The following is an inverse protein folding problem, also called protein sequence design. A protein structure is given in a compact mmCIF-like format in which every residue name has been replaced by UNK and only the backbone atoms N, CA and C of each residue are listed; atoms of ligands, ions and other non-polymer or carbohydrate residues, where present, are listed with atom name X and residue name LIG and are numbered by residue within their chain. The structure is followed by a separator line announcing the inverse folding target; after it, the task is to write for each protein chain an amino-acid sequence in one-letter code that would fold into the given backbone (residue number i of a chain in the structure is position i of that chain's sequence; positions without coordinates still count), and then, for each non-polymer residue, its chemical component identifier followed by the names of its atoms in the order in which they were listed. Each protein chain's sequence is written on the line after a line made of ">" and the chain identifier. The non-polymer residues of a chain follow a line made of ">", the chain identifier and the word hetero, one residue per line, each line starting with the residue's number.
data_IF_513621760209
#
_entry.id   IF_513621760209
#
_cell.length_a   1.000
_cell.length_b   1.000
_cell.length_c   1.000
_cell.angle_alpha   90.00
_cell.angle_beta   90.00
_cell.angle_gamma   90.00
#
_symmetry.space_group_name_H-M   'P 1'
#
loop_
_entity.id
_entity.type
_entity.pdbx_description
1 polymer ?
#
# COMPACT_ATOMS: atom_id res chain seq x y z
N UNK A 1 27.63 -2.92 4.07
CA UNK A 1 26.46 -2.42 2.83
C UNK A 1 26.38 -3.72 1.55
N UNK A 2 26.96 -4.19 1.35
CA UNK A 2 26.79 -4.95 0.45
C UNK A 2 25.56 -6.09 1.07
N UNK A 3 25.72 -6.53 2.33
CA UNK A 3 24.59 -7.67 2.54
C UNK A 3 23.46 -6.75 2.92
N UNK A 4 23.46 -5.66 3.09
CA UNK A 4 22.01 -4.76 3.68
C UNK A 4 21.32 -4.70 2.39
N UNK A 5 22.43 -4.46 1.09
CA UNK A 5 21.54 -4.21 0.03
C UNK A 5 21.09 -5.43 -0.59
N UNK A 6 21.82 -6.76 -0.11
CA UNK A 6 21.09 -7.93 -0.66
C UNK A 6 19.71 -8.25 -0.32
N UNK A 7 19.90 -7.99 1.33
CA UNK A 7 18.67 -8.21 1.77
C UNK A 7 17.72 -7.34 1.95
N UNK A 8 17.49 -6.06 1.21
CA UNK A 8 16.47 -5.40 0.75
C UNK A 8 15.44 -5.82 -0.64
N UNK A 9 16.57 -6.54 -1.41
CA UNK A 9 16.31 -7.10 -2.91
C UNK A 9 15.20 -8.14 -2.31
N UNK A 10 16.04 -9.07 -1.68
CA UNK A 10 14.85 -10.50 -1.00
C UNK A 10 13.57 -9.74 -0.95
N UNK A 11 13.81 -8.91 0.11
CA UNK A 11 12.18 -8.33 0.99
C UNK A 11 11.71 -7.53 -0.36
N UNK A 12 12.48 -6.90 -1.29
CA UNK A 12 11.24 -6.21 -2.08
C UNK A 12 11.00 -7.14 -3.13
N UNK A 13 11.24 -8.62 -3.48
CA UNK A 13 10.79 -9.57 -4.35
C UNK A 13 9.85 -10.19 -3.31
N UNK A 14 9.97 -10.07 -1.90
CA UNK A 14 8.79 -10.80 -1.31
C UNK A 14 7.90 -10.29 -1.42
N UNK A 15 7.78 -8.92 -1.38
CA UNK A 15 6.79 -8.18 -1.71
C UNK A 15 5.91 -7.63 -2.48
N UNK A 16 6.93 -7.69 -3.53
CA UNK A 16 5.90 -7.69 -4.66
C UNK A 16 5.56 -9.10 -5.01
N UNK A 17 5.71 -9.99 -4.98
CA UNK A 17 5.14 -11.29 -4.39
C UNK A 17 3.52 -11.15 -3.89
N UNK A 18 4.13 -10.88 -2.71
CA UNK A 18 2.11 -10.36 -1.83
C UNK A 18 1.32 -9.48 -2.55
N UNK A 19 1.34 -8.09 -2.90
CA UNK A 19 1.19 -6.92 -3.51
C UNK A 19 0.43 -8.18 -4.86
N UNK A 20 1.55 -8.77 -5.47
CA UNK A 20 0.93 -8.76 -7.18
C UNK A 20 1.63 -7.70 -7.85
N UNK A 21 2.48 -7.19 -7.70
CA UNK A 21 3.00 -6.34 -8.40
C UNK A 21 4.39 -5.75 -8.51
N UNK A 22 4.77 -4.99 -9.78
CA UNK A 22 6.31 -5.17 -10.35
C UNK A 22 7.27 -4.30 -8.97
N UNK A 23 8.17 -4.37 -9.34
CA UNK A 23 9.20 -3.58 -8.01
C UNK A 23 10.46 -2.77 -8.81
N UNK A 24 10.72 -1.75 -8.54
CA UNK A 24 11.70 -1.08 -8.80
C UNK A 24 12.56 -0.33 -7.32
N UNK A 25 14.10 -0.41 -7.94
CA UNK A 25 14.50 0.11 -6.40
C UNK A 25 15.44 1.43 -6.66
N UNK A 26 14.98 2.48 -6.30
CA UNK A 26 15.49 3.96 -7.16
C UNK A 26 15.99 4.55 -6.18
N UNK A 27 17.49 4.72 -6.05
CA UNK A 27 18.13 5.83 -4.97
C UNK A 27 17.42 5.24 -3.26
N UNK A 28 17.80 4.13 -3.16
CA UNK A 28 17.36 3.44 -1.60
C UNK A 28 15.92 3.46 -1.29
N UNK A 29 15.06 3.71 -2.56
CA UNK A 29 13.32 3.75 -2.41
C UNK A 29 13.50 2.38 -2.94
N UNK A 30 12.38 1.69 -2.49
CA UNK A 30 11.95 0.61 -3.16
C UNK A 30 10.05 1.19 -3.24
N UNK A 31 9.50 0.69 -4.80
CA UNK A 31 8.96 1.19 -5.43
C UNK A 31 7.84 0.26 -5.85
N UNK A 32 6.47 0.07 -5.52
CA UNK A 32 6.00 -1.43 -6.49
C UNK A 32 4.67 -0.73 -7.40
N UNK A 33 4.89 -1.10 -8.72
CA UNK A 33 3.67 -0.08 -9.62
C UNK A 33 2.69 -1.65 -9.35
N UNK A 34 1.88 -0.84 -9.09
CA UNK A 34 0.62 -1.87 -8.80
C UNK A 34 -0.61 -1.35 -9.51
N UNK A 35 -1.47 -1.34 -10.44
CA UNK A 35 -2.31 -0.86 -10.89
C UNK A 35 -4.21 -1.29 -10.65
N UNK A 36 -5.01 0.13 -10.26
CA UNK A 36 -6.19 -0.28 -10.11
C UNK A 36 -7.22 0.46 -10.70
N UNK A 37 -8.32 -0.34 -11.14
CA UNK A 37 -9.33 -0.26 -12.22
C UNK A 37 -10.81 0.29 -11.33
N UNK A 38 -11.14 1.67 -11.34
CA UNK A 38 -12.01 2.25 -10.70
C UNK A 38 -13.33 2.44 -11.86
N UNK A 39 -14.25 2.26 -11.66
CA UNK A 39 -16.04 2.15 -11.90
C UNK A 39 -16.56 3.66 -11.28
N UNK A 40 -16.18 5.16 -12.02
CA UNK A 40 -16.17 6.04 -10.85
C UNK A 40 -18.22 6.13 -11.36
N UNK A 41 -19.39 5.96 -10.70
CA UNK A 41 -20.85 6.56 -11.08
C UNK A 41 -21.43 7.78 -10.57
N UNK A 42 -21.81 8.80 -11.41
CA UNK A 42 -22.12 10.30 -10.72
C UNK A 42 -23.27 10.79 -11.61
N UNK A 43 -24.17 11.33 -10.79
CA UNK A 43 -25.34 11.72 -11.52
C UNK A 43 -25.73 11.43 -12.93
N UNK A 44 -25.50 9.85 -13.57
CA UNK A 44 -26.18 9.64 -14.61
C UNK A 44 -24.76 9.31 -15.46
N UNK A 45 -23.49 9.44 -14.88
CA UNK A 45 -22.41 9.41 -15.81
C UNK A 45 -21.46 8.39 -15.24
N UNK A 46 -20.68 7.39 -16.04
CA UNK A 46 -20.19 6.11 -15.87
C UNK A 46 -19.09 6.72 -16.34
N UNK A 47 -17.45 6.36 -15.54
CA UNK A 47 -16.40 6.64 -16.21
C UNK A 47 -15.33 5.60 -15.30
N UNK A 48 -14.36 4.74 -16.43
CA UNK A 48 -13.23 3.62 -15.89
C UNK A 48 -12.48 4.68 -15.99
N UNK A 49 -11.65 4.53 -14.88
CA UNK A 49 -10.06 5.29 -14.68
C UNK A 49 -9.28 4.40 -13.73
N UNK A 50 -7.99 4.08 -14.61
CA UNK A 50 -6.80 2.58 -14.16
C UNK A 50 -6.04 4.08 -13.55
N UNK A 51 -5.66 3.33 -12.74
CA UNK A 51 -4.70 4.35 -11.47
C UNK A 51 -3.23 3.55 -10.51
N UNK A 52 -2.22 4.22 -11.09
CA UNK A 52 -1.36 3.71 -10.35
C UNK A 52 -1.66 3.91 -8.55
N UNK A 53 -0.81 2.46 -7.69
CA UNK A 53 -0.86 2.61 -6.59
C UNK A 53 0.28 3.16 -6.09
N UNK A 54 0.40 4.33 -5.20
CA UNK A 54 1.50 4.35 -4.36
C UNK A 54 1.72 3.56 -3.61
N UNK A 55 2.40 2.69 -3.40
CA UNK A 55 2.79 1.97 -2.53
C UNK A 55 4.70 1.53 -2.21
N UNK A 56 5.16 2.21 -1.38
CA UNK A 56 7.11 2.13 -1.31
C UNK A 56 7.46 2.01 0.11
N UNK A 57 8.69 1.05 0.50
CA UNK A 57 9.58 1.31 1.47
C UNK A 57 11.07 1.75 1.55
N UNK A 58 10.97 2.77 2.36
CA UNK A 58 12.94 3.27 2.30
C UNK A 58 13.33 2.98 3.98
N UNK A 59 14.57 3.41 3.70
CA UNK A 59 15.49 3.37 5.01
C UNK A 59 15.20 2.13 5.82
N UNK A 60 16.10 1.14 5.18
CA UNK A 60 15.39 -0.30 5.46
C UNK A 60 16.81 -0.70 6.73
N UNK A 61 16.75 -1.55 7.51
CA UNK A 61 17.36 -1.40 8.83
C UNK A 61 17.74 -2.68 8.47
N UNK A 62 18.89 -2.69 9.41
CA UNK A 62 19.52 -4.54 9.55
C UNK A 62 18.35 -5.21 11.03
N UNK A 63 17.46 -4.66 11.59
CA UNK A 63 16.15 -5.10 12.36
C UNK A 63 15.37 -5.74 11.41
N UNK A 64 15.61 -5.61 10.20
CA UNK A 64 14.35 -5.52 9.09
C UNK A 64 13.09 -4.51 9.34
N UNK A 65 13.17 -4.04 9.75
CA UNK A 65 12.06 -2.57 9.81
C UNK A 65 12.49 -1.39 8.90
N UNK A 66 11.35 -0.60 7.99
CA UNK A 66 11.76 0.06 6.96
C UNK A 66 10.58 1.09 7.05
N UNK A 67 10.82 2.50 6.79
CA UNK A 67 9.84 3.38 6.33
C UNK A 67 8.88 2.90 5.25
N UNK A 68 7.54 1.88 5.53
CA UNK A 68 6.51 1.68 4.84
C UNK A 68 5.20 3.14 4.74
N UNK A 69 5.13 2.96 3.31
CA UNK A 69 4.09 4.37 2.83
C UNK A 69 3.11 3.66 1.22
N UNK A 70 1.91 3.77 2.01
CA UNK A 70 0.66 3.65 0.77
C UNK A 70 0.11 4.77 1.15
N UNK A 71 -0.57 5.19 -0.36
CA UNK A 71 -1.58 6.26 -0.60
C UNK A 71 -2.40 5.24 -1.82
N UNK A 72 -3.58 5.05 -1.05
CA UNK A 72 -4.83 3.75 -1.98
C UNK A 72 -6.00 4.50 -2.34
N UNK A 73 -6.70 5.01 -3.72
CA UNK A 73 -7.34 5.68 -4.18
C UNK A 73 -8.41 4.87 -3.94
N UNK A 74 -9.54 5.26 -2.89
CA UNK A 74 -10.90 4.36 -3.01
C UNK A 74 -11.87 5.05 -3.51
N UNK A 75 -13.26 4.63 -4.23
CA UNK A 75 -14.72 4.83 -3.73
C UNK A 75 -14.91 4.96 -2.45
N UNK A 76 -15.78 6.32 -2.05
CA UNK A 76 -16.60 6.81 -0.81
C UNK A 76 -16.87 5.26 0.43
N UNK A 77 -17.83 4.45 -0.62
CA UNK A 77 -18.43 3.32 -0.04
C UNK A 77 -17.49 1.90 0.14
N UNK A 78 -16.21 2.10 0.38
CA UNK A 78 -14.90 1.49 -0.04
C UNK A 78 -14.49 1.73 0.89
N UNK A 79 -14.06 2.79 1.31
CA UNK A 79 -13.59 3.42 2.83
C UNK A 79 -13.68 2.55 4.09
N UNK A 80 -14.70 2.73 4.21
CA UNK A 80 -15.18 1.61 5.66
C UNK A 80 -14.72 0.26 5.73
N UNK A 81 -15.13 -0.60 4.84
CA UNK A 81 -14.60 -2.21 4.51
C UNK A 81 -13.01 -2.15 4.62
N UNK A 82 -12.07 -1.35 3.72
CA UNK A 82 -11.09 -0.91 3.21
C UNK A 82 -10.21 -0.68 4.73
N UNK A 83 -10.31 -0.09 5.26
CA UNK A 83 -10.14 0.39 6.94
C UNK A 83 -10.70 -1.23 7.83
N UNK A 84 -11.66 -1.05 7.79
CA UNK A 84 -11.67 -2.23 8.62
C UNK A 84 -11.00 -3.45 8.08
N UNK A 85 -10.83 -3.86 6.91
CA UNK A 85 -9.65 -4.86 7.07
C UNK A 85 -8.40 -4.45 7.27
N UNK A 86 -7.45 -3.59 7.45
CA UNK A 86 -6.13 -3.12 7.90
C UNK A 86 -6.57 -3.59 9.59
N UNK A 87 -7.59 -2.88 10.07
CA UNK A 87 -7.68 -2.82 11.54
C UNK A 87 -7.39 -4.73 12.09
N UNK A 88 -8.29 -5.40 11.34
CA UNK A 88 -8.30 -6.74 11.82
C UNK A 88 -7.55 -7.66 11.06
N UNK A 89 -6.23 -7.27 10.24
CA UNK A 89 -4.88 -8.40 10.12
C UNK A 89 -4.33 -8.73 11.42
N UNK A 90 -3.67 -9.76 10.88
CA UNK A 90 -3.00 -10.91 11.71
C UNK A 90 -2.00 -9.97 12.01
N UNK A 91 -1.63 -9.12 11.73
CA UNK A 91 -0.45 -7.72 11.65
C UNK A 91 -0.97 -6.78 12.04
N UNK A 92 -1.21 -6.33 13.40
CA UNK A 92 -1.84 -5.35 14.12
C UNK A 92 -1.05 -4.25 13.42
N UNK A 93 -1.49 -2.54 13.70
CA UNK A 93 -0.52 -1.49 13.44
C UNK A 93 0.68 -1.28 14.30
N UNK A 94 1.93 -0.79 13.97
CA UNK A 94 3.21 -1.13 15.00
C UNK A 94 2.85 0.19 15.66
N UNK A 95 3.36 0.13 16.88
CA UNK A 95 3.43 1.71 17.82
C UNK A 95 3.58 3.33 17.05
N UNK A 96 4.57 2.81 15.78
CA UNK A 96 4.85 4.11 15.01
C UNK A 96 4.23 4.09 14.01
N UNK A 97 2.94 4.82 13.55
CA UNK A 97 1.91 4.71 12.23
C UNK A 97 1.54 5.78 12.36
N UNK A 98 0.72 6.42 10.75
CA UNK A 98 0.33 7.68 10.70
C UNK A 98 -0.71 7.20 9.33
N UNK A 99 -2.04 7.45 10.03
CA UNK A 99 -3.09 6.86 8.82
C UNK A 99 -4.07 7.93 9.02
N UNK A 100 -4.19 8.75 7.64
CA UNK A 100 -5.13 9.66 7.29
C UNK A 100 -5.98 9.80 5.88
N UNK A 101 -6.97 10.30 5.47
CA UNK A 101 -7.78 10.49 4.67
C UNK A 101 -8.24 12.05 4.04
N UNK A 102 -7.88 12.01 2.68
CA UNK A 102 -7.95 12.85 2.05
C UNK A 102 -9.18 12.53 1.25
N UNK A 103 -10.69 13.24 1.44
CA UNK A 103 -11.49 12.83 0.45
C UNK A 103 -12.05 14.06 0.05
N UNK A 104 -13.13 13.70 -1.24
CA UNK A 104 -14.03 14.74 -1.82
C UNK A 104 -15.27 13.77 -2.41
N UNK A 105 -16.18 14.58 -2.80
CA UNK A 105 -17.68 13.83 -3.07
C UNK A 105 -17.73 11.90 -4.08
N UNK A 106 -16.29 12.38 -4.83
CA UNK A 106 -16.26 11.04 -5.55
C UNK A 106 -14.78 10.12 -5.49
N UNK A 107 -14.25 10.42 -4.66
CA UNK A 107 -13.21 9.42 -4.21
C UNK A 107 -12.35 10.17 -2.98
N UNK A 108 -11.88 9.01 -2.30
CA UNK A 108 -11.01 9.31 -0.85
C UNK A 108 -9.47 8.47 -1.26
N UNK A 109 -8.65 8.76 -0.60
CA UNK A 109 -7.84 8.85 -0.54
C UNK A 109 -7.15 8.48 0.80
N UNK A 110 -6.87 7.07 1.25
CA UNK A 110 -6.61 6.32 2.48
C UNK A 110 -4.60 6.30 2.97
N UNK A 111 -4.29 7.02 3.00
CA UNK A 111 -2.61 7.72 3.59
C UNK A 111 -2.40 6.67 4.18
N UNK A 112 -1.34 5.79 4.27
CA UNK A 112 -0.42 5.11 5.36
C UNK A 112 0.78 5.39 5.62
N UNK A 113 1.46 5.51 6.39
CA UNK A 113 2.93 5.35 6.78
C UNK A 113 3.25 4.70 8.24
N UNK A 114 3.68 3.88 8.02
CA UNK A 114 4.26 2.82 9.38
C UNK A 114 6.11 2.53 9.38
N UNK A 115 6.83 2.63 10.50
CA UNK A 115 8.24 1.98 10.73
C UNK A 115 7.74 0.50 10.97
N UNK A 116 8.10 -0.54 10.22
CA UNK A 116 7.47 -1.74 11.02
C UNK A 116 8.60 -2.86 9.52
N UNK A 117 8.42 -4.21 9.27
CA UNK A 117 8.92 -5.03 8.41
C UNK A 117 8.32 -4.84 7.33
N UNK A 118 8.93 -4.22 5.94
CA UNK A 118 7.82 -4.37 4.73
C UNK A 118 6.86 -5.19 4.48
N UNK A 119 6.72 -6.96 4.94
CA UNK A 119 6.11 -8.25 4.78
C UNK A 119 4.91 -7.63 5.59
N UNK A 120 5.12 -7.29 6.75
CA UNK A 120 3.74 -7.16 7.33
C UNK A 120 2.92 -6.05 6.99
N UNK A 121 3.89 -4.89 6.48
CA UNK A 121 2.92 -3.81 6.08
C UNK A 121 2.08 -4.31 4.27
N UNK A 122 3.01 -5.11 4.30
CA UNK A 122 2.39 -5.39 2.26
C UNK A 122 1.09 -6.13 2.68
N UNK A 123 0.93 -7.66 3.41
CA UNK A 123 0.16 -8.13 3.91
C UNK A 123 -0.64 -7.53 4.72
N UNK A 124 -0.75 -6.87 5.27
CA UNK A 124 -1.84 -6.01 5.62
C UNK A 124 -2.82 -5.01 4.44
N UNK A 125 -2.00 -4.54 4.00
CA UNK A 125 -1.92 -3.78 2.24
C UNK A 125 -3.37 -4.67 1.54
N UNK A 126 -2.16 -5.94 1.18
CA UNK A 126 -3.22 -6.83 0.49
C UNK A 126 -4.36 -7.31 0.80
N UNK A 127 -4.58 -7.56 2.00
CA UNK A 127 -5.99 -8.09 2.87
C UNK A 127 -7.06 -6.97 2.54
N UNK A 128 -6.48 -5.88 2.80
CA UNK A 128 -7.36 -4.66 2.74
C UNK A 128 -7.57 -4.36 0.92
N UNK A 129 -6.77 -4.39 -0.01
CA UNK A 129 -6.74 -4.33 -1.15
C UNK A 129 -7.65 -5.22 -1.81
N UNK A 130 -7.88 -6.96 -1.28
CA UNK A 130 -8.77 -7.97 -1.79
C UNK A 130 -10.36 -7.21 -1.60
N UNK A 131 -10.52 -6.06 -0.79
CA UNK A 131 -12.27 -5.74 -0.91
C UNK A 131 -12.42 -4.70 -1.62
N UNK A 132 -11.16 -3.95 -2.61
CA UNK A 132 -11.71 -2.98 -2.92
C UNK A 132 -11.33 -3.12 -4.63
N UNK A 133 -11.36 -4.45 -5.15
CA UNK A 133 -10.72 -4.83 -6.30
C UNK A 133 -9.52 -4.27 -7.09
N UNK A 134 -8.00 -4.94 -7.16
CA UNK A 134 -6.60 -4.84 -6.84
C UNK A 134 -6.42 -6.09 -8.07
#
# INVERSE_FOLDING_TARGET
>A
MEQVEKSIEIVAEQVAQLLQAEVALIGGKVLFDKKRTLKICTAGHSFVCTLDLDISFEYFHEDGSAVNRAEILLLPEEVQPFLTALNTSVYPFPTVYRQWIHSNPNLASVCLVATEPPERFAERLTMALQLVGC
#
